data_IF_755320883614
#
_entry.id   IF_755320883614
#
_cell.length_a   1.000
_cell.length_b   1.000
_cell.length_c   1.000
_cell.angle_alpha   90.00
_cell.angle_beta   90.00
_cell.angle_gamma   90.00
#
_symmetry.space_group_name_H-M   'P 1'
#
loop_
_entity.id
_entity.type
_entity.pdbx_description
1 polymer ?
#
# COMPACT_ATOMS: atom_id res chain seq x y z
N UNK A 1 36.05 -58.81 14.56
CA UNK A 1 35.24 -58.17 13.50
C UNK A 1 33.98 -57.43 14.37
N UNK A 2 33.93 -56.40 14.79
CA UNK A 2 33.87 -54.98 14.21
C UNK A 2 32.23 -55.40 14.02
N UNK A 3 31.62 -53.79 14.44
CA UNK A 3 31.79 -52.76 15.24
C UNK A 3 30.33 -51.77 15.39
N UNK A 4 30.37 -50.82 16.28
CA UNK A 4 29.07 -49.76 16.27
C UNK A 4 27.76 -49.95 16.54
N UNK A 5 27.17 -48.99 17.51
CA UNK A 5 26.54 -48.27 18.23
C UNK A 5 25.45 -47.65 17.40
N UNK A 6 24.69 -47.37 17.93
CA UNK A 6 23.06 -47.04 17.39
C UNK A 6 23.01 -45.71 16.54
N UNK A 7 22.23 -45.18 15.40
CA UNK A 7 22.05 -44.00 14.53
C UNK A 7 20.49 -43.53 15.18
N UNK A 8 20.20 -42.41 15.79
CA UNK A 8 19.42 -41.96 15.72
C UNK A 8 19.04 -41.09 14.72
N UNK A 9 17.85 -41.55 13.71
CA UNK A 9 17.52 -39.64 12.65
C UNK A 9 16.62 -39.40 12.98
N UNK A 10 16.87 -38.43 13.44
CA UNK A 10 16.52 -36.51 13.45
C UNK A 10 15.67 -36.20 12.95
N UNK A 11 14.57 -36.50 12.07
CA UNK A 11 13.96 -36.44 11.03
C UNK A 11 13.37 -34.77 10.92
N UNK A 12 14.26 -33.51 11.23
CA UNK A 12 13.44 -32.06 11.02
C UNK A 12 13.37 -31.48 9.91
N UNK A 13 11.31 -31.95 9.32
CA UNK A 13 11.11 -31.66 8.25
C UNK A 13 10.32 -29.80 8.73
N UNK A 14 11.40 -28.88 7.93
CA UNK A 14 10.50 -27.32 8.51
C UNK A 14 10.08 -27.81 6.83
N UNK A 15 8.13 -27.53 7.57
CA UNK A 15 7.51 -26.61 6.90
C UNK A 15 6.56 -25.85 7.82
N UNK A 16 6.71 -24.63 7.24
CA UNK A 16 5.68 -23.37 8.42
C UNK A 16 5.63 -22.47 7.68
N UNK A 17 4.89 -21.34 6.72
CA UNK A 17 3.22 -22.04 6.44
C UNK A 17 3.25 -21.04 5.29
N UNK A 18 2.83 -21.69 4.04
CA UNK A 18 2.13 -20.90 3.04
C UNK A 18 0.37 -21.43 3.49
N UNK A 19 0.04 -20.58 4.47
CA UNK A 19 -1.79 -20.98 4.51
C UNK A 19 -2.32 -20.35 3.15
N UNK A 20 -1.52 -21.07 2.13
CA UNK A 20 -2.81 -20.98 0.75
C UNK A 20 -3.66 -22.59 0.80
N UNK A 21 -4.68 -22.57 1.22
CA UNK A 21 -5.96 -23.57 1.08
C UNK A 21 -6.82 -23.79 2.16
N UNK A 22 -7.77 -22.71 2.10
CA UNK A 22 -8.89 -23.32 2.79
C UNK A 22 -10.15 -22.91 1.62
N UNK A 23 -10.17 -24.03 1.02
CA UNK A 23 -11.48 -25.02 1.44
C UNK A 23 -12.85 -25.06 0.70
N UNK A 24 -12.95 -26.15 -0.06
CA UNK A 24 -14.33 -25.92 -0.82
C UNK A 24 -15.41 -24.96 -0.39
N UNK A 25 -15.93 -24.00 -1.13
CA UNK A 25 -17.22 -23.40 -1.75
C UNK A 25 -16.88 -22.35 -2.70
N UNK A 26 -17.55 -22.71 -3.46
CA UNK A 26 -17.75 -21.55 -4.78
C UNK A 26 -18.15 -20.06 -4.85
N UNK A 27 -16.96 -19.49 -4.33
CA UNK A 27 -16.89 -18.09 -4.60
C UNK A 27 -15.40 -17.56 -4.70
N UNK A 28 -15.21 -17.06 -5.70
CA UNK A 28 -13.95 -17.23 -6.77
C UNK A 28 -12.71 -15.87 -6.15
N UNK A 29 -13.23 -15.18 -4.82
CA UNK A 29 -12.63 -14.40 -4.29
C UNK A 29 -12.41 -14.01 -2.55
N UNK A 30 -12.02 -12.61 -2.47
CA UNK A 30 -11.75 -12.61 -1.10
C UNK A 30 -13.28 -11.85 -0.24
N UNK A 31 -13.34 -12.37 0.37
CA UNK A 31 -14.72 -11.97 1.53
C UNK A 31 -14.40 -10.66 1.13
N UNK A 32 -15.53 -9.64 2.08
CA UNK A 32 -15.71 -8.32 2.09
C UNK A 32 -14.57 -8.02 3.04
N UNK A 33 -14.60 -8.61 4.12
CA UNK A 33 -14.11 -8.53 5.78
C UNK A 33 -12.18 -9.38 5.59
N UNK A 34 -12.38 -10.29 4.61
CA UNK A 34 -10.52 -10.54 4.49
C UNK A 34 -10.55 -9.62 3.82
N UNK A 35 -10.62 -9.51 2.28
CA UNK A 35 -10.69 -8.21 1.79
C UNK A 35 -10.04 -6.92 2.46
N UNK A 36 -10.67 -6.77 3.15
CA UNK A 36 -10.52 -5.18 4.39
C UNK A 36 -9.03 -5.79 5.46
N UNK A 37 -9.19 -6.89 5.92
CA UNK A 37 -8.20 -7.17 6.55
C UNK A 37 -6.78 -7.40 5.57
N UNK A 38 -6.38 -7.10 4.44
CA UNK A 38 -5.54 -7.84 3.98
C UNK A 38 -5.34 -6.31 3.01
N UNK A 39 -6.12 -5.52 2.83
CA UNK A 39 -5.90 -4.01 2.70
C UNK A 39 -5.45 -3.55 3.61
N UNK A 40 -5.72 -3.69 4.92
CA UNK A 40 -5.31 -2.57 6.35
C UNK A 40 -3.54 -3.34 6.48
N UNK A 41 -3.24 -4.40 6.29
CA UNK A 41 -1.73 -4.65 6.44
C UNK A 41 -1.23 -4.24 5.16
N UNK A 42 -1.57 -4.08 4.17
CA UNK A 42 -0.78 -3.16 3.09
C UNK A 42 -0.71 -1.32 3.18
N UNK A 43 -1.85 -1.36 3.35
CA UNK A 43 -1.76 0.17 4.43
C UNK A 43 -0.57 0.70 5.47
N UNK A 44 -1.23 -0.10 6.49
CA UNK A 44 -0.40 -0.22 7.28
C UNK A 44 1.34 -0.20 7.14
N UNK A 45 1.42 -0.47 6.26
CA UNK A 45 3.20 -1.05 5.91
C UNK A 45 3.61 0.05 4.87
N UNK A 46 2.99 0.52 3.97
CA UNK A 46 2.58 1.72 3.66
C UNK A 46 3.30 2.73 4.60
N UNK A 47 1.98 2.37 5.57
CA UNK A 47 2.31 4.11 6.47
C UNK A 47 3.43 4.02 7.23
N UNK A 48 3.84 2.65 7.78
CA UNK A 48 5.02 2.37 8.26
C UNK A 48 6.54 3.17 7.92
N UNK A 49 6.39 2.90 6.64
CA UNK A 49 7.66 3.34 5.45
C UNK A 49 7.64 4.61 5.57
N UNK A 50 6.33 5.32 5.29
CA UNK A 50 6.07 6.53 5.00
C UNK A 50 6.56 7.48 6.19
N UNK A 51 6.23 6.99 7.25
CA UNK A 51 6.79 7.96 8.91
C UNK A 51 8.10 7.31 9.00
N UNK A 52 8.98 6.80 8.18
CA UNK A 52 10.36 6.85 8.48
C UNK A 52 10.90 8.35 7.68
N UNK A 53 10.37 8.63 7.18
CA UNK A 53 10.86 9.94 5.85
C UNK A 53 10.34 11.05 6.53
N UNK A 54 11.67 11.87 7.09
CA UNK A 54 10.84 13.11 7.25
C UNK A 54 10.51 14.24 6.08
N UNK A 55 9.38 14.88 6.40
CA UNK A 55 8.94 15.84 5.55
C UNK A 55 9.56 16.94 5.92
N UNK A 56 10.04 18.09 4.68
CA UNK A 56 10.27 19.50 4.60
C UNK A 56 9.47 20.04 5.59
N UNK A 57 10.15 20.81 6.32
CA UNK A 57 9.30 21.92 7.21
C UNK A 57 8.02 22.59 6.64
N UNK A 58 8.40 23.02 5.39
CA UNK A 58 7.69 23.48 4.59
C UNK A 58 6.24 23.01 3.27
N UNK A 59 6.71 21.49 3.41
CA UNK A 59 6.26 21.07 2.35
C UNK A 59 5.01 21.51 1.81
N UNK A 60 4.40 21.80 1.04
CA UNK A 60 2.67 21.76 0.69
C UNK A 60 2.61 23.45 0.69
N UNK A 61 3.67 23.83 1.23
CA UNK A 61 3.69 25.78 1.61
C UNK A 61 4.18 26.78 0.29
N UNK A 62 3.24 27.40 -0.44
CA UNK A 62 3.70 28.33 -1.18
C UNK A 62 5.28 28.61 -1.12
N UNK A 63 6.26 28.26 0.13
CA UNK A 63 7.64 28.52 0.17
C UNK A 63 8.39 27.51 0.04
N UNK A 64 7.72 26.38 -0.40
CA UNK A 64 8.55 24.84 -0.41
C UNK A 64 9.90 24.86 -1.44
N UNK A 65 10.66 24.72 -1.53
CA UNK A 65 11.71 24.53 -1.82
C UNK A 65 11.86 23.05 -2.81
N UNK A 66 11.82 23.68 -4.46
CA UNK A 66 11.32 22.15 -5.17
C UNK A 66 12.28 21.27 -5.42
N UNK A 67 13.63 21.89 -4.76
CA UNK A 67 14.97 20.59 -4.62
C UNK A 67 14.20 19.67 -3.40
N UNK A 68 14.04 19.93 -2.17
CA UNK A 68 13.49 19.46 -1.24
C UNK A 68 12.43 18.44 -1.17
N UNK A 69 11.52 19.27 -1.73
CA UNK A 69 10.16 18.44 -2.70
C UNK A 69 10.47 17.67 -3.43
N UNK A 70 11.26 17.55 -4.59
CA UNK A 70 11.72 16.45 -5.13
C UNK A 70 12.70 15.07 -4.35
N UNK A 71 13.31 15.71 -3.64
CA UNK A 71 14.30 15.09 -2.48
C UNK A 71 13.11 13.98 -1.73
N UNK A 72 12.06 14.31 -1.19
CA UNK A 72 10.67 13.74 -0.79
C UNK A 72 10.16 13.12 -1.47
N UNK A 73 9.66 13.92 -2.31
CA UNK A 73 8.52 12.48 -3.20
C UNK A 73 9.23 11.21 -3.65
N UNK A 74 10.55 12.03 -4.15
CA UNK A 74 11.45 10.66 -4.58
C UNK A 74 10.90 9.00 -3.72
N UNK A 75 11.23 9.46 -2.34
CA UNK A 75 10.75 8.68 -1.43
C UNK A 75 9.43 7.95 -1.20
N UNK A 76 9.04 9.15 -0.98
CA UNK A 76 7.03 8.95 -0.66
C UNK A 76 6.23 8.16 -2.06
N UNK A 77 6.10 8.71 -3.07
CA UNK A 77 5.95 8.58 -4.81
C UNK A 77 6.14 6.62 -4.77
N UNK A 78 7.33 6.20 -4.58
CA UNK A 78 7.20 4.78 -4.59
C UNK A 78 6.92 3.69 -3.56
N UNK A 79 6.55 4.54 -2.56
CA UNK A 79 6.08 3.82 -1.64
C UNK A 79 4.56 3.84 -2.13
N UNK A 80 3.34 4.81 -2.21
CA UNK A 80 2.21 4.75 -2.62
C UNK A 80 2.21 3.93 -4.19
N UNK A 81 3.26 4.02 -4.72
CA UNK A 81 2.93 3.19 -6.14
C UNK A 81 2.96 2.07 -5.40
N UNK A 82 4.10 1.46 -4.34
CA UNK A 82 3.55 -0.04 -4.15
C UNK A 82 2.26 -0.63 -3.15
N UNK A 83 2.18 0.57 -2.89
CA UNK A 83 0.66 0.48 -2.03
C UNK A 83 -0.45 0.14 -2.90
N UNK A 84 -0.64 1.16 -4.41
CA UNK A 84 -1.36 0.68 -5.14
C UNK A 84 -1.51 -0.83 -6.11
N UNK A 85 -0.15 -1.28 -6.23
CA UNK A 85 -0.03 -2.43 -6.76
C UNK A 85 -0.27 -3.54 -6.00
N UNK A 86 -0.07 -3.71 -4.68
CA UNK A 86 -0.50 -4.58 -3.40
C UNK A 86 -2.07 -4.75 -3.38
N UNK A 87 -2.45 -3.48 -3.32
CA UNK A 87 -4.24 -3.45 -3.24
C UNK A 87 -4.55 -3.88 -4.18
N UNK A 88 -3.71 -3.47 -5.99
CA UNK A 88 -4.51 -3.95 -6.98
C UNK A 88 -4.22 -5.52 -7.24
N UNK A 89 -3.48 -6.04 -6.94
CA UNK A 89 -2.98 -7.52 -6.45
C UNK A 89 -3.96 -8.26 -5.80
N UNK A 90 -5.10 -8.05 -4.77
CA UNK A 90 -6.42 -8.73 -4.00
C UNK A 90 -7.44 -9.17 -5.21
N UNK A 91 -7.82 -10.25 -4.72
CA UNK A 91 -8.90 -10.79 -5.43
C UNK A 91 -10.43 -10.57 -5.13
N UNK A 92 -11.11 -9.50 -5.31
CA UNK A 92 -12.23 -9.48 -4.17
C UNK A 92 -13.39 -10.43 -4.91
N UNK A 93 -14.14 -10.93 -3.78
CA UNK A 93 -15.70 -11.38 -4.18
C UNK A 93 -16.10 -11.11 -5.46
N UNK A 94 -17.20 -11.38 -6.00
CA UNK A 94 -17.97 -10.48 -6.86
C UNK A 94 -19.13 -9.41 -6.48
N UNK A 95 -19.44 -9.53 -4.97
CA UNK A 95 -20.30 -8.89 -4.18
C UNK A 95 -19.83 -7.66 -3.90
N UNK A 96 -18.29 -7.52 -3.28
CA UNK A 96 -17.70 -6.34 -3.06
C UNK A 96 -16.73 -5.94 -4.04
N UNK A 97 -16.71 -6.89 -5.71
CA UNK A 97 -15.71 -6.08 -6.66
C UNK A 97 -15.95 -4.88 -6.92
N UNK A 98 -17.33 -4.13 -7.34
CA UNK A 98 -17.24 -3.11 -7.37
C UNK A 98 -16.69 -1.62 -6.34
N UNK A 99 -16.77 -1.89 -5.18
CA UNK A 99 -16.61 -1.20 -4.57
C UNK A 99 -15.09 -1.09 -4.20
N UNK A 100 -14.62 -2.23 -4.45
CA UNK A 100 -12.91 -2.60 -4.03
C UNK A 100 -12.33 -1.81 -5.30
N UNK A 101 -12.91 -1.71 -6.47
CA UNK A 101 -12.45 -1.24 -7.35
C UNK A 101 -12.31 -0.06 -7.75
N UNK A 102 -13.24 0.96 -7.08
CA UNK A 102 -13.70 2.03 -6.98
C UNK A 102 -12.32 2.30 -5.54
N UNK A 103 -12.06 2.06 -5.01
CA UNK A 103 -11.11 2.07 -3.38
C UNK A 103 -9.65 2.23 -4.43
N UNK A 104 -9.48 0.87 -4.92
CA UNK A 104 -8.09 0.75 -5.45
C UNK A 104 -7.81 1.74 -7.00
N UNK A 105 -8.81 2.21 -7.61
CA UNK A 105 -8.70 3.44 -8.44
C UNK A 105 -8.25 4.61 -8.13
N UNK A 106 -8.75 4.95 -6.75
CA UNK A 106 -8.47 6.46 -5.90
C UNK A 106 -6.51 6.10 -5.09
N UNK A 107 -6.61 5.41 -4.59
CA UNK A 107 -5.17 5.00 -4.56
C UNK A 107 -3.98 5.12 -5.72
N UNK A 108 -4.62 4.64 -6.68
CA UNK A 108 -4.15 4.32 -7.80
C UNK A 108 -4.05 5.98 -8.79
N UNK A 109 -5.15 6.86 -8.34
CA UNK A 109 -5.32 8.44 -8.38
C UNK A 109 -4.08 9.27 -7.57
N UNK A 110 -4.11 8.56 -6.11
CA UNK A 110 -3.26 9.44 -5.79
C UNK A 110 -1.45 9.13 -6.01
N UNK A 111 -1.23 7.78 -6.30
CA UNK A 111 -0.29 6.99 -6.67
C UNK A 111 0.39 7.91 -7.84
N UNK A 112 -0.75 8.21 -8.83
CA UNK A 112 -0.31 8.88 -10.31
C UNK A 112 0.06 10.29 -9.53
N UNK A 113 -0.81 10.48 -9.35
CA UNK A 113 -0.80 12.26 -8.55
C UNK A 113 0.65 12.47 -7.99
N UNK A 114 1.48 11.78 -7.12
CA UNK A 114 2.58 12.26 -6.43
C UNK A 114 3.57 11.66 -7.35
N UNK A 115 3.73 10.85 -8.25
CA UNK A 115 4.75 10.71 -9.58
C UNK A 115 4.36 11.88 -10.79
N UNK A 116 3.49 12.81 -10.63
CA UNK A 116 3.33 13.77 -11.94
C UNK A 116 3.80 14.67 -11.11
N UNK A 117 3.84 14.92 -9.50
CA UNK A 117 4.33 15.80 -8.60
C UNK A 117 5.65 16.18 -8.12
N UNK A 118 6.13 14.61 -8.53
CA UNK A 118 7.59 14.33 -8.20
C UNK A 118 7.99 15.08 -9.56
N UNK A 119 7.86 14.57 -11.15
CA UNK A 119 8.26 14.98 -11.96
C UNK A 119 8.20 16.93 -12.20
N UNK A 120 7.29 17.08 -11.83
CA UNK A 120 7.49 18.82 -11.46
C UNK A 120 7.96 19.34 -10.73
N UNK A 121 8.23 18.55 -9.46
CA UNK A 121 9.21 19.13 -8.69
C UNK A 121 10.74 18.96 -9.63
N UNK A 122 11.18 17.87 -9.86
CA UNK A 122 12.23 17.89 -10.71
C UNK A 122 12.97 18.55 -12.21
N UNK A 123 11.34 19.10 -12.31
CA UNK A 123 11.44 20.10 -13.63
C UNK A 123 11.38 21.68 -13.20
N UNK A 124 11.64 21.81 -12.01
CA UNK A 124 11.53 23.10 -10.91
C UNK A 124 9.98 23.67 -11.77
N UNK A 125 9.10 22.83 -11.86
CA UNK A 125 7.69 23.43 -12.35
C UNK A 125 6.84 24.21 -11.27
N UNK A 126 6.81 25.42 -10.85
CA UNK A 126 6.27 26.02 -10.24
C UNK A 126 4.26 25.89 -9.79
N UNK A 127 3.49 25.21 -10.96
CA UNK A 127 2.40 24.55 -10.57
C UNK A 127 2.82 23.60 -10.01
N UNK A 128 3.67 23.02 -9.59
CA UNK A 128 3.85 21.66 -9.05
C UNK A 128 3.43 21.72 -7.36
N UNK A 129 3.73 23.35 -6.80
CA UNK A 129 3.45 23.37 -5.78
C UNK A 129 1.85 23.74 -4.96
N UNK A 130 1.36 24.29 -6.34
CA UNK A 130 -0.21 24.53 -6.31
C UNK A 130 -0.79 23.41 -6.24
N UNK A 131 -0.24 22.28 -7.14
CA UNK A 131 -0.79 21.02 -6.89
C UNK A 131 -1.01 20.13 -6.02
N UNK A 132 0.02 20.73 -4.64
CA UNK A 132 0.17 19.93 -3.74
C UNK A 132 -1.45 20.68 -2.58
N UNK A 133 -1.65 21.48 -3.15
CA UNK A 133 -3.17 21.73 -1.90
C UNK A 133 -4.21 20.48 -2.40
N UNK A 134 -3.85 19.62 -3.64
CA UNK A 134 -4.94 18.97 -3.62
C UNK A 134 -4.73 17.57 -3.07
N UNK A 135 -3.61 17.21 -2.62
CA UNK A 135 -3.34 16.02 -1.26
C UNK A 135 -3.97 15.53 -0.48
N UNK A 136 -4.75 16.73 -0.03
CA UNK A 136 -5.54 16.79 1.23
C UNK A 136 -6.79 16.19 0.68
N UNK A 137 -7.50 16.21 -0.20
CA UNK A 137 -9.07 16.47 -0.86
C UNK A 137 -8.65 14.70 -1.46
N UNK A 138 -7.58 14.43 -2.32
CA UNK A 138 -7.14 12.84 -2.47
C UNK A 138 -7.53 12.16 -1.28
N UNK A 139 -6.47 12.41 -0.81
CA UNK A 139 -6.49 11.49 0.74
C UNK A 139 -7.76 11.22 1.65
N UNK A 140 -9.03 12.50 1.69
CA UNK A 140 -9.85 12.60 2.04
C UNK A 140 -10.62 11.64 1.20
N UNK A 141 -10.69 11.10 -0.23
CA UNK A 141 -11.66 10.62 -1.32
C UNK A 141 -11.04 9.33 -0.81
N UNK A 142 -9.81 8.77 -0.56
CA UNK A 142 -9.05 7.69 -0.76
C UNK A 142 -10.10 7.34 0.82
N UNK A 143 -9.80 7.73 2.13
CA UNK A 143 -10.02 7.41 3.36
C UNK A 143 -12.12 6.99 3.04
N UNK A 144 -12.83 7.75 2.28
CA UNK A 144 -14.23 7.76 2.11
C UNK A 144 -14.13 6.40 1.69
N UNK A 145 -13.21 5.95 0.24
CA UNK A 145 -13.67 4.66 -0.05
C UNK A 145 -13.22 3.44 0.68
N UNK A 146 -12.07 3.88 1.05
CA UNK A 146 -11.42 2.67 2.10
C UNK A 146 -12.36 2.65 3.43
N UNK A 147 -13.41 3.64 3.94
CA UNK A 147 -14.33 3.42 4.71
C UNK A 147 -15.41 2.30 4.43
N UNK A 148 -15.88 2.29 3.14
CA UNK A 148 -16.98 1.98 1.89
C UNK A 148 -16.98 0.33 2.45
N UNK A 149 -15.48 -0.32 2.10
CA UNK A 149 -15.14 -1.46 1.92
C UNK A 149 -14.69 -1.90 3.77
N UNK A 150 -14.46 -1.35 4.53
CA UNK A 150 -14.38 -1.75 5.61
C UNK A 150 -12.63 -2.07 6.08
N UNK A 151 -11.74 -1.03 5.38
CA UNK A 151 -10.86 -1.01 5.62
C UNK A 151 -10.20 0.08 6.22
N UNK A 152 -10.38 0.17 7.51
CA UNK A 152 -10.06 0.94 8.44
C UNK A 152 -9.20 1.36 8.95
N UNK A 153 -8.15 0.44 8.63
CA UNK A 153 -6.23 0.81 8.77
C UNK A 153 -6.45 1.29 7.04
N UNK A 154 -6.60 1.69 6.05
CA UNK A 154 -6.42 2.19 5.08
C UNK A 154 -6.88 3.70 5.57
N UNK A 155 -7.96 3.69 5.79
CA UNK A 155 -8.78 5.01 5.96
C UNK A 155 -7.77 6.36 7.10
N UNK A 156 -7.46 5.64 7.54
CA UNK A 156 -6.41 6.00 9.04
C UNK A 156 -5.68 6.86 8.03
N UNK A 157 -4.65 6.29 7.35
CA UNK A 157 -3.57 6.07 6.47
C UNK A 157 -3.19 7.81 6.18
#
# INVERSE_FOLDING_TARGET
MNLRKPLTILATAAALGLVACGGDDESSGLSKADLAKQADVICQTAKTASLKITAPADFGQPTSDPAEAAAYLEKIAPITRKEATDLKALEPADDVKADWDAFTAKESELADFLDGLLAKAKAKDESGLKDLERVPQLGAEFSAAATKIGASGCAKG
#
